data_IF_691399988080
#
_entry.id   IF_691399988080
#
_cell.length_a   1.000
_cell.length_b   1.000
_cell.length_c   1.000
_cell.angle_alpha   90.00
_cell.angle_beta   90.00
_cell.angle_gamma   90.00
#
_symmetry.space_group_name_H-M   'P 1'
#
loop_
_entity.id
_entity.type
_entity.pdbx_description
1 polymer ?
#
# COMPACT_ATOMS: atom_id res chain seq x y z
N UNK A 1 -32.98 -0.09 -2.42
CA UNK A 1 -32.04 0.57 -3.79
C UNK A 1 -30.72 -0.17 -3.93
N UNK A 2 -31.28 -0.41 -5.39
CA UNK A 2 -29.41 -0.54 -6.14
C UNK A 2 -28.29 0.33 -6.01
N UNK A 3 -27.23 -0.26 -6.62
CA UNK A 3 -25.77 0.36 -6.75
C UNK A 3 -26.57 1.80 -7.68
N UNK A 4 -25.62 2.43 -7.28
CA UNK A 4 -26.00 4.24 -8.19
C UNK A 4 -24.83 3.69 -8.97
N UNK A 5 -25.05 3.87 -10.00
CA UNK A 5 -24.22 3.64 -11.25
C UNK A 5 -23.91 4.93 -11.75
N UNK A 6 -24.11 6.34 -11.44
CA UNK A 6 -23.72 7.24 -11.86
C UNK A 6 -22.48 7.72 -10.82
N UNK A 7 -22.05 7.09 -10.16
CA UNK A 7 -20.99 6.78 -9.45
C UNK A 7 -19.67 6.38 -10.74
N UNK A 8 -19.87 5.24 -11.74
CA UNK A 8 -18.81 5.21 -12.50
C UNK A 8 -17.77 6.16 -12.94
N UNK A 9 -16.75 6.55 -13.09
CA UNK A 9 -15.55 7.57 -13.89
C UNK A 9 -15.88 8.65 -12.54
N UNK A 10 -16.56 8.17 -11.36
CA UNK A 10 -16.68 10.22 -10.21
C UNK A 10 -15.23 9.93 -9.61
N UNK A 11 -14.57 11.21 -9.90
CA UNK A 11 -13.49 11.57 -8.85
C UNK A 11 -13.94 11.51 -7.63
N UNK A 12 -12.83 11.39 -6.59
CA UNK A 12 -13.40 11.46 -5.17
C UNK A 12 -11.98 11.93 -4.16
N UNK A 13 -11.91 12.64 -3.57
CA UNK A 13 -11.03 13.56 -2.95
C UNK A 13 -11.02 15.15 -3.78
N UNK A 14 -9.76 15.34 -3.50
CA UNK A 14 -8.29 14.72 -2.99
C UNK A 14 -8.30 15.03 -1.08
N UNK A 15 -8.08 13.72 -0.45
CA UNK A 15 -7.64 14.50 0.48
C UNK A 15 -6.34 14.18 1.11
N UNK A 16 -6.16 14.87 2.04
CA UNK A 16 -4.70 15.18 2.52
C UNK A 16 -4.68 15.23 3.55
N UNK A 17 -3.40 13.95 4.38
CA UNK A 17 -3.29 13.58 5.19
C UNK A 17 -1.94 13.13 5.79
N UNK A 18 -1.60 14.02 7.03
CA UNK A 18 0.32 13.49 7.77
C UNK A 18 -0.06 12.30 8.05
N UNK A 19 1.19 11.52 8.45
CA UNK A 19 1.51 10.39 8.67
C UNK A 19 2.92 10.66 9.07
N UNK A 20 3.65 10.09 10.46
CA UNK A 20 5.16 10.18 10.91
C UNK A 20 5.42 8.42 11.32
N UNK A 21 6.68 8.73 11.70
CA UNK A 21 7.28 7.47 11.98
C UNK A 21 6.57 6.43 12.90
N UNK A 22 5.72 6.84 13.67
CA UNK A 22 4.77 6.40 14.95
C UNK A 22 3.72 5.56 14.04
N UNK A 23 3.13 6.54 12.63
CA UNK A 23 2.03 5.58 12.36
C UNK A 23 2.81 4.14 11.93
N UNK A 24 4.09 4.53 11.06
CA UNK A 24 4.84 3.56 10.33
C UNK A 24 4.69 2.41 11.67
N UNK A 25 5.33 2.51 12.70
CA UNK A 25 5.50 1.65 13.92
C UNK A 25 4.42 0.91 14.24
N UNK A 26 3.46 1.49 14.09
CA UNK A 26 2.04 1.22 14.66
C UNK A 26 1.15 0.27 13.72
N UNK A 27 1.36 0.50 12.14
CA UNK A 27 0.92 0.21 11.23
C UNK A 27 1.60 -1.78 11.52
N UNK A 28 3.02 -1.46 11.71
CA UNK A 28 3.87 -2.63 11.56
C UNK A 28 3.59 -3.56 12.79
N UNK A 29 3.41 -2.99 13.95
CA UNK A 29 2.63 -4.07 15.04
C UNK A 29 0.98 -4.39 14.80
N UNK A 30 0.79 -3.56 13.98
CA UNK A 30 -0.64 -4.18 13.60
C UNK A 30 -0.57 -5.17 12.84
N UNK A 31 0.60 -5.54 11.94
CA UNK A 31 0.45 -6.67 11.25
C UNK A 31 1.29 -7.51 11.56
N UNK A 32 1.65 -7.70 13.07
CA UNK A 32 2.31 -8.20 13.78
C UNK A 32 4.03 -8.59 13.64
N UNK A 33 4.10 -7.36 13.30
CA UNK A 33 5.79 -7.24 13.27
C UNK A 33 6.16 -7.22 15.03
N UNK A 34 7.19 -7.17 15.09
CA UNK A 34 7.57 -7.54 17.15
C UNK A 34 9.08 -6.90 17.35
N UNK A 35 9.49 -7.43 18.09
CA UNK A 35 10.96 -7.34 19.30
C UNK A 35 12.08 -8.23 18.21
N UNK A 36 11.50 -9.24 17.39
CA UNK A 36 12.23 -9.99 16.10
C UNK A 36 12.45 -9.48 15.10
N UNK A 37 11.64 -8.00 14.67
CA UNK A 37 11.79 -7.27 13.15
C UNK A 37 11.83 -5.72 14.22
N UNK A 38 12.97 -5.66 14.83
CA UNK A 38 13.40 -4.14 14.87
C UNK A 38 13.17 -3.41 13.92
N UNK A 39 14.27 -3.08 12.17
CA UNK A 39 14.13 -2.87 11.42
C UNK A 39 12.47 -2.23 10.97
N UNK A 40 11.25 -2.32 11.29
CA UNK A 40 10.02 -2.21 11.29
C UNK A 40 9.60 -1.41 12.48
N UNK A 41 10.06 -2.05 13.40
CA UNK A 41 9.48 -1.20 14.54
C UNK A 41 10.13 -0.49 15.67
N UNK A 42 11.52 0.05 15.05
CA UNK A 42 12.70 0.24 15.89
C UNK A 42 12.72 1.76 15.03
N UNK A 43 12.44 3.25 15.54
CA UNK A 43 12.94 4.19 14.81
C UNK A 43 14.86 4.57 14.37
N UNK A 44 15.50 3.72 14.34
CA UNK A 44 16.76 3.71 13.97
C UNK A 44 16.72 2.89 12.97
N UNK A 45 17.09 3.41 11.52
CA UNK A 45 16.76 2.56 10.30
C UNK A 45 15.54 2.03 10.03
N UNK A 46 14.66 2.73 10.19
CA UNK A 46 13.14 2.43 10.38
C UNK A 46 12.93 2.25 8.53
N UNK A 47 12.35 0.69 8.57
CA UNK A 47 11.60 0.95 7.08
C UNK A 47 9.88 0.53 7.29
N UNK A 48 9.47 0.98 6.60
CA UNK A 48 8.36 0.87 6.05
C UNK A 48 7.95 -0.72 5.45
N UNK A 49 7.21 -1.36 6.22
CA UNK A 49 6.37 -2.42 5.75
C UNK A 49 5.85 -2.18 4.64
N UNK A 50 5.78 -2.64 2.89
CA UNK A 50 4.98 -2.19 2.01
C UNK A 50 3.70 -1.79 1.24
N UNK A 51 2.78 -2.57 2.40
CA UNK A 51 1.62 -2.65 2.77
C UNK A 51 1.08 -1.88 3.42
N UNK A 52 1.54 -1.23 4.27
CA UNK A 52 1.00 0.08 4.60
C UNK A 52 0.71 1.25 3.88
N UNK A 53 0.67 0.78 2.76
CA UNK A 53 0.21 2.03 1.62
C UNK A 53 -1.35 1.75 1.40
N UNK A 54 -1.98 0.68 1.59
CA UNK A 54 -3.05 0.56 1.54
C UNK A 54 -4.41 0.83 2.78
N UNK A 55 -3.45 1.83 3.64
CA UNK A 55 -4.34 2.99 4.45
C UNK A 55 -4.34 4.29 3.79
N UNK A 56 -3.62 4.76 2.99
CA UNK A 56 -4.88 6.16 2.63
C UNK A 56 -6.50 5.20 1.39
N UNK A 57 -6.56 4.46 1.49
CA UNK A 57 -7.69 3.86 0.65
C UNK A 57 -9.05 4.18 1.42
N UNK A 58 -8.58 3.95 2.94
CA UNK A 58 -9.54 4.23 4.05
C UNK A 58 -10.16 5.54 4.24
N UNK A 59 -9.17 6.60 3.84
CA UNK A 59 -9.86 8.15 3.68
C UNK A 59 -10.51 8.17 2.68
N UNK A 60 -10.68 7.78 1.39
CA UNK A 60 -12.10 7.93 0.71
C UNK A 60 -13.07 7.16 0.79
N UNK A 61 -12.71 6.03 1.46
CA UNK A 61 -13.94 4.97 1.56
C UNK A 61 -15.41 5.44 2.22
N UNK A 62 -15.25 6.19 2.99
CA UNK A 62 -16.54 7.55 3.67
C UNK A 62 -17.49 7.57 2.16
N UNK A 63 -16.60 8.71 1.55
CA UNK A 63 -16.73 9.13 0.22
C UNK A 63 -17.16 8.66 -0.81
N UNK A 64 -16.88 7.43 -1.08
CA UNK A 64 -17.04 6.09 -1.99
C UNK A 64 -17.94 5.80 -1.61
N UNK A 65 -18.55 5.18 -0.43
CA UNK A 65 -19.67 4.35 -0.11
C UNK A 65 -21.14 5.08 0.29
N UNK A 66 -20.95 6.20 0.48
CA UNK A 66 -22.04 7.21 1.00
C UNK A 66 -23.36 7.49 0.23
N UNK A 67 -23.01 7.50 -0.93
CA UNK A 67 -23.74 7.95 -1.97
C UNK A 67 -23.55 6.69 -3.02
N UNK A 68 -23.39 5.21 -2.66
CA UNK A 68 -22.81 3.93 -3.52
C UNK A 68 -24.23 3.31 -3.79
N UNK A 69 -25.28 3.68 -2.63
CA UNK A 69 -26.34 2.34 -2.54
C UNK A 69 -26.10 0.99 -2.30
N UNK A 70 -24.74 1.15 -1.90
CA UNK A 70 -24.60 -0.61 -1.24
C UNK A 70 -24.73 -0.58 -0.11
N UNK A 71 -25.27 -2.00 0.17
CA UNK A 71 -25.74 -2.42 1.84
C UNK A 71 -24.62 -3.29 2.54
N UNK A 72 -24.20 -1.91 3.30
CA UNK A 72 -22.70 -2.28 4.24
C UNK A 72 -22.62 -3.44 4.77
N UNK A 73 -24.03 -3.94 5.47
CA UNK A 73 -23.94 -5.41 5.73
C UNK A 73 -23.32 -6.67 5.09
N UNK A 74 -24.05 -6.16 3.68
CA UNK A 74 -23.53 -7.27 2.67
C UNK A 74 -21.86 -7.12 2.21
N UNK A 75 -21.41 -5.80 2.34
CA UNK A 75 -20.39 -5.36 1.86
C UNK A 75 -18.98 -6.16 2.28
N UNK A 76 -17.83 -6.52 1.76
CA UNK A 76 -16.53 -7.57 1.64
C UNK A 76 -15.20 -6.54 0.90
N UNK A 77 -14.48 -6.86 1.48
CA UNK A 77 -13.23 -6.13 0.98
C UNK A 77 -12.93 -7.60 -0.20
N UNK A 78 -12.80 -7.33 -1.78
CA UNK A 78 -12.83 -8.98 -2.62
C UNK A 78 -11.81 -9.01 -3.15
N UNK A 79 -11.00 -8.02 -3.45
CA UNK A 79 -9.38 -7.91 -3.99
C UNK A 79 -8.95 -6.70 -3.55
N UNK A 80 -7.71 -6.92 -3.80
CA UNK A 80 -7.08 -5.78 -3.30
C UNK A 80 -5.92 -6.04 -4.29
N UNK A 81 -5.28 -4.70 -5.32
CA UNK A 81 -3.71 -4.67 -5.98
C UNK A 81 -3.09 -3.96 -6.13
N UNK A 82 -1.84 -2.96 -5.01
CA UNK A 82 -1.33 -2.87 -4.87
C UNK A 82 -0.14 -2.55 -5.79
N UNK A 83 0.27 -0.94 -6.01
CA UNK A 83 1.15 -1.38 -7.13
C UNK A 83 2.25 -0.18 -6.25
N UNK A 84 3.48 0.17 -6.35
CA UNK A 84 4.40 0.95 -5.35
C UNK A 84 5.08 1.10 -6.70
N UNK A 85 5.32 2.71 -6.61
CA UNK A 85 5.84 3.49 -7.65
C UNK A 85 7.31 4.04 -7.18
N UNK A 86 6.98 4.49 -5.94
CA UNK A 86 7.88 4.84 -4.86
C UNK A 86 8.28 4.38 -3.74
N UNK A 87 9.45 4.20 -3.23
CA UNK A 87 9.72 3.73 -1.56
C UNK A 87 8.54 4.85 -0.67
N UNK A 88 7.96 4.46 0.42
CA UNK A 88 7.12 5.09 1.36
C UNK A 88 8.73 5.70 2.76
N UNK A 89 8.24 6.82 2.54
CA UNK A 89 9.61 7.40 3.63
C UNK A 89 9.24 7.04 4.86
N UNK A 90 10.07 6.80 5.96
CA UNK A 90 9.75 6.34 7.10
C UNK A 90 9.78 6.96 8.27
N UNK A 91 10.27 8.22 8.25
CA UNK A 91 10.37 9.51 8.55
C UNK A 91 9.10 9.97 9.22
N UNK A 92 7.53 9.93 7.93
CA UNK A 92 6.72 10.54 7.43
C UNK A 92 6.55 11.47 6.34
N UNK A 93 5.75 12.39 6.26
CA UNK A 93 5.20 13.36 4.86
C UNK A 93 3.85 12.93 5.24
N UNK A 94 3.31 14.11 4.05
CA UNK A 94 2.31 14.36 3.78
C UNK A 94 1.51 13.80 2.35
N UNK A 95 0.51 12.87 2.42
CA UNK A 95 0.28 12.37 1.54
C UNK A 95 -1.28 12.96 0.89
N UNK A 96 -1.27 13.02 -0.46
CA UNK A 96 -2.51 13.61 -1.18
C UNK A 96 -3.06 12.07 -1.72
N UNK A 97 -4.16 12.12 -1.23
CA UNK A 97 -5.10 10.71 -1.94
C UNK A 97 -6.28 10.95 -2.90
N UNK A 98 -6.06 10.69 -3.75
CA UNK A 98 -7.91 10.77 -4.77
C UNK A 98 -8.04 9.49 -5.35
N UNK A 99 -9.69 9.20 -5.64
CA UNK A 99 -9.73 7.90 -5.98
C UNK A 99 -11.06 8.15 -7.68
N UNK A 100 -11.45 7.22 -7.55
CA UNK A 100 -12.21 7.13 -8.94
C UNK A 100 -12.78 5.69 -8.94
N UNK A 101 -14.00 5.27 -9.14
CA UNK A 101 -14.99 4.28 -9.04
C UNK A 101 -14.60 4.24 -10.62
N UNK A 102 -13.67 2.83 -11.05
CA UNK A 102 -12.88 2.54 -12.83
C UNK A 102 -14.22 1.87 -13.21
N UNK A 103 -14.70 0.91 -12.35
CA UNK A 103 -15.61 -0.63 -12.74
C UNK A 103 -17.30 -0.72 -11.97
N UNK A 104 -17.95 -1.21 -12.32
CA UNK A 104 -19.22 -1.68 -11.79
C UNK A 104 -19.40 -2.63 -12.30
N UNK A 105 -19.66 -4.32 -11.66
CA UNK A 105 -19.96 -5.66 -12.63
C UNK A 105 -21.21 -5.94 -11.72
N UNK A 106 -21.90 -6.29 -12.41
CA UNK A 106 -23.21 -7.25 -11.83
C UNK A 106 -23.26 -8.71 -11.85
N UNK A 107 -22.97 -9.54 -11.05
CA UNK A 107 -22.90 -10.91 -10.75
C UNK A 107 -24.23 -11.28 -11.06
N UNK A 108 -25.12 -10.77 -10.75
CA UNK A 108 -26.63 -11.54 -10.56
C UNK A 108 -27.37 -11.41 -9.36
N UNK A 109 -28.51 -11.35 -8.83
CA UNK A 109 -29.19 -11.07 -8.21
C UNK A 109 -28.69 -11.98 -6.72
N UNK A 110 -28.02 -13.34 -7.11
CA UNK A 110 -27.96 -14.10 -6.00
C UNK A 110 -26.11 -13.96 -5.21
N UNK A 111 -25.30 -13.39 -6.59
CA UNK A 111 -24.15 -13.38 -6.50
C UNK A 111 -23.69 -12.22 -6.59
N UNK A 112 -24.58 -11.10 -6.14
CA UNK A 112 -24.02 -9.45 -5.71
C UNK A 112 -22.93 -8.81 -7.02
N UNK A 113 -22.58 -7.93 -6.13
CA UNK A 113 -22.05 -6.99 -7.66
C UNK A 113 -20.41 -6.89 -6.97
N UNK A 114 -19.51 -6.24 -8.06
CA UNK A 114 -18.20 -5.98 -7.79
C UNK A 114 -17.92 -4.40 -7.99
N UNK A 115 -17.49 -3.76 -7.08
CA UNK A 115 -16.79 -2.09 -7.43
C UNK A 115 -15.70 -2.18 -7.03
N UNK A 116 -14.87 -1.42 -8.23
CA UNK A 116 -13.63 -1.59 -8.30
C UNK A 116 -13.32 -0.17 -8.54
N UNK A 117 -12.38 0.29 -7.89
CA UNK A 117 -12.18 1.94 -7.18
C UNK A 117 -10.25 1.29 -7.51
N UNK A 118 -10.18 2.87 -8.48
CA UNK A 118 -8.54 3.33 -8.35
C UNK A 118 -8.28 4.27 -7.10
N UNK A 119 -7.25 4.08 -6.29
CA UNK A 119 -7.24 5.02 -5.60
C UNK A 119 -5.58 5.61 -5.74
N UNK A 120 -5.41 6.59 -5.95
CA UNK A 120 -4.02 7.08 -6.25
C UNK A 120 -3.39 7.84 -4.79
N UNK A 121 -2.43 7.71 -4.63
CA UNK A 121 -1.36 8.50 -3.78
C UNK A 121 -0.34 9.26 -4.05
N UNK A 122 -0.24 10.79 -3.50
CA UNK A 122 1.26 11.41 -4.28
C UNK A 122 1.59 11.56 -3.27
N UNK A 123 3.24 12.51 -3.11
CA UNK A 123 3.28 13.50 -2.28
C UNK A 123 2.62 14.87 -2.10
N UNK A 124 2.79 15.94 -1.47
CA UNK A 124 2.78 17.15 -1.51
C UNK A 124 3.62 17.70 -2.62
N UNK A 125 4.39 17.35 -3.18
CA UNK A 125 4.81 17.86 -4.28
C UNK A 125 3.74 17.30 -5.47
N UNK A 126 3.31 16.49 -5.41
CA UNK A 126 2.79 15.62 -6.85
C UNK A 126 3.47 14.36 -6.93
N UNK A 127 4.63 13.72 -6.41
CA UNK A 127 5.34 12.31 -7.05
C UNK A 127 4.25 11.41 -6.81
N UNK A 128 4.02 10.61 -7.27
CA UNK A 128 3.27 9.59 -7.23
C UNK A 128 3.61 8.42 -6.65
N UNK A 129 3.06 8.05 -5.64
CA UNK A 129 4.04 7.20 -4.59
C UNK A 129 3.62 5.59 -4.90
N UNK A 130 1.91 5.19 -4.66
CA UNK A 130 1.64 4.33 -5.02
C UNK A 130 -0.01 3.92 -5.35
N UNK A 131 -0.53 3.25 -5.78
CA UNK A 131 -1.98 3.19 -7.10
C UNK A 131 -2.44 1.44 -5.84
N UNK A 132 -3.27 2.05 -5.26
CA UNK A 132 -4.23 0.87 -4.53
C UNK A 132 -5.60 0.61 -5.60
N UNK A 133 -5.54 -0.65 -6.48
CA UNK A 133 -6.82 -0.86 -6.92
C UNK A 133 -7.50 -1.88 -5.91
N UNK A 134 -8.74 -1.45 -5.78
CA UNK A 134 -9.81 -1.76 -4.12
C UNK A 134 -10.97 -2.46 -5.24
N UNK A 135 -11.09 -3.87 -4.84
CA UNK A 135 -12.33 -4.36 -5.21
C UNK A 135 -13.41 -4.33 -4.32
N UNK A 136 -14.40 -3.93 -3.99
CA UNK A 136 -15.58 -4.10 -3.40
C UNK A 136 -16.35 -5.08 -3.94
N UNK A 137 -17.04 -6.20 -2.84
CA UNK A 137 -17.99 -7.18 -3.12
C UNK A 137 -19.07 -6.74 -2.13
N UNK A 138 -20.19 -6.33 -3.25
CA UNK A 138 -21.32 -5.82 -2.39
C UNK A 138 -22.01 -7.34 -2.83
N UNK A 139 -22.42 -8.40 -1.79
CA UNK A 139 -23.36 -9.64 -1.61
C UNK A 139 -24.62 -9.41 -1.98
N UNK A 140 -25.29 -8.07 -1.22
CA UNK A 140 -26.61 -8.58 -1.74
C UNK A 140 -27.10 -6.91 -2.46
N UNK A 141 -26.29 -6.94 -3.24
CA UNK A 141 -26.69 -5.77 -4.66
C UNK A 141 -26.46 -5.95 -5.88
N UNK A 142 -26.42 -7.15 -5.93
CA UNK A 142 -26.62 -7.68 -7.49
C UNK A 142 -27.74 -7.88 -8.48
N UNK A 143 -27.83 -8.16 -9.77
CA UNK A 143 -29.29 -7.96 -10.70
C UNK A 143 -29.84 -6.99 -11.06
N UNK A 144 -29.31 -5.72 -11.34
CA UNK A 144 -28.99 -4.41 -11.66
C UNK A 144 -29.12 -4.69 -13.02
N UNK A 145 -28.58 -5.40 -14.05
CA UNK A 145 -28.61 -5.75 -15.41
C UNK A 145 -27.75 -5.22 -15.62
N UNK A 146 -26.05 -5.13 -15.24
CA UNK A 146 -24.85 -4.15 -15.48
C UNK A 146 -24.32 -5.50 -16.32
N UNK A 147 -22.47 -5.36 -16.54
CA UNK A 147 -21.96 -6.27 -17.35
C UNK A 147 -21.15 -7.16 -16.44
N UNK A 148 -21.21 -8.51 -17.01
CA UNK A 148 -20.66 -9.19 -15.65
C UNK A 148 -18.65 -9.18 -15.85
N UNK A 149 -18.76 -9.26 -14.43
CA UNK A 149 -16.83 -9.88 -14.13
C UNK A 149 -16.27 -10.29 -15.00
N UNK A 150 -15.08 -10.02 -16.19
CA UNK A 150 -13.77 -10.91 -16.75
C UNK A 150 -13.40 -11.91 -15.72
N UNK A 151 -13.88 -13.12 -16.65
CA UNK A 151 -13.10 -14.41 -15.74
C UNK A 151 -11.58 -14.44 -15.78
N UNK A 152 -11.17 -14.23 -14.91
CA UNK A 152 -9.32 -14.56 -14.56
C UNK A 152 -9.01 -15.92 -14.76
N UNK A 153 -8.34 -16.25 -15.36
CA UNK A 153 -7.46 -17.29 -15.63
C UNK A 153 -6.03 -17.41 -14.73
N UNK A 154 -6.15 -18.02 -13.47
CA UNK A 154 -5.16 -17.89 -12.71
C UNK A 154 -4.78 -19.82 -11.88
N UNK A 155 -3.43 -20.41 -11.96
CA UNK A 155 -3.06 -21.07 -11.66
C UNK A 155 -2.02 -21.27 -10.50
N UNK A 156 -1.61 -21.46 -9.57
CA UNK A 156 -0.67 -22.12 -8.92
C UNK A 156 0.00 -23.21 -9.58
N UNK A 157 1.55 -23.01 -9.37
CA UNK A 157 2.26 -24.37 -10.19
C UNK A 157 1.80 -25.45 -9.21
N UNK A 158 2.40 -26.40 -10.18
CA UNK A 158 1.99 -27.88 -9.83
C UNK A 158 3.42 -28.47 -9.34
N UNK A 159 3.95 -27.94 -8.04
CA UNK A 159 4.88 -28.41 -6.91
C UNK A 159 4.68 -27.41 -5.77
N UNK A 160 5.22 -27.97 -4.81
CA UNK A 160 5.34 -27.68 -3.87
C UNK A 160 5.90 -25.82 -3.89
N UNK A 161 5.06 -25.31 -2.85
CA UNK A 161 5.78 -24.07 -2.23
C UNK A 161 7.34 -24.18 -1.83
N UNK A 162 7.91 -22.86 -2.58
CA UNK A 162 9.25 -22.76 -2.15
C UNK A 162 9.47 -22.70 -0.79
N UNK A 163 8.57 -21.43 -0.20
CA UNK A 163 8.77 -21.10 1.14
C UNK A 163 7.34 -20.99 1.63
N UNK A 164 7.31 -21.40 3.02
CA UNK A 164 5.95 -21.38 4.14
C UNK A 164 6.27 -20.74 4.94
N UNK A 165 6.06 -19.82 5.54
CA UNK A 165 5.31 -18.99 7.01
C UNK A 165 4.41 -18.70 7.66
N UNK A 166 4.43 -19.43 9.02
CA UNK A 166 3.61 -19.52 9.72
C UNK A 166 3.73 -18.49 11.10
N UNK A 167 2.89 -18.15 10.97
CA UNK A 167 2.37 -16.75 12.34
C UNK A 167 1.10 -16.59 13.27
N UNK A 168 1.13 -16.69 14.36
CA UNK A 168 -0.16 -16.37 15.13
C UNK A 168 -0.32 -15.04 15.71
N UNK A 169 -1.61 -14.54 14.89
CA UNK A 169 -1.96 -13.19 15.64
C UNK A 169 -2.34 -13.16 16.76
N UNK A 170 -2.53 -12.37 17.48
CA UNK A 170 -3.22 -11.95 18.70
C UNK A 170 -4.55 -12.19 18.01
N UNK A 171 -5.56 -12.79 19.54
CA UNK A 171 -6.54 -12.31 19.79
C UNK A 171 -7.38 -11.07 19.52
N UNK A 172 -6.16 -10.65 20.18
CA UNK A 172 -6.91 -8.79 20.05
C UNK A 172 -5.75 -7.70 18.94
N UNK A 173 -5.54 -8.91 17.73
CA UNK A 173 -4.99 -7.89 16.65
C UNK A 173 -5.61 -6.96 16.07
N UNK A 174 -7.02 -7.05 16.12
CA UNK A 174 -7.88 -6.41 15.26
C UNK A 174 -7.93 -4.39 15.97
N UNK A 175 -8.02 -5.20 17.63
CA UNK A 175 -8.30 -3.66 18.67
C UNK A 175 -6.45 -3.09 18.14
N UNK A 176 -5.32 -3.44 17.62
CA UNK A 176 -4.43 -2.46 17.53
C UNK A 176 -4.29 -1.99 15.96
N UNK A 177 -4.83 -2.96 14.90
CA UNK A 177 -4.76 -2.90 13.27
C UNK A 177 -5.92 -1.98 12.81
N UNK A 178 -7.22 -1.55 13.96
CA UNK A 178 -7.61 -0.45 13.74
C UNK A 178 -7.43 0.98 13.93
N UNK A 179 -6.54 1.64 14.57
CA UNK A 179 -5.80 2.49 14.94
C UNK A 179 -5.17 3.02 13.73
N UNK A 180 -4.75 1.92 12.90
CA UNK A 180 -4.10 2.53 11.60
C UNK A 180 -4.69 3.30 10.55
N UNK A 181 -6.32 3.03 10.93
CA UNK A 181 -7.48 3.73 10.20
C UNK A 181 -8.84 2.90 9.89
N UNK A 182 -8.69 1.47 9.63
CA UNK A 182 -9.49 0.78 9.50
C UNK A 182 -11.08 0.59 10.72
N UNK A 183 -11.61 1.75 11.21
CA UNK A 183 -12.61 1.70 12.30
C UNK A 183 -13.72 1.04 12.09
N UNK A 184 -14.07 -0.32 10.76
CA UNK A 184 -15.27 -0.40 10.68
C UNK A 184 -15.54 -1.88 11.82
N UNK A 185 -16.99 -1.34 11.90
CA UNK A 185 -17.38 -1.80 13.30
C UNK A 185 -17.34 -3.90 13.25
N UNK A 186 -17.43 -4.49 12.00
CA UNK A 186 -17.56 -5.56 11.77
C UNK A 186 -16.12 -6.16 12.42
N UNK A 187 -15.18 -5.77 12.88
CA UNK A 187 -14.05 -6.20 13.39
C UNK A 187 -14.11 -6.24 14.76
N UNK A 188 -14.96 -5.64 15.81
CA UNK A 188 -14.75 -5.36 17.00
C UNK A 188 -15.74 -5.60 17.72
N UNK A 189 -17.47 -5.53 16.91
CA UNK A 189 -18.15 -5.13 17.44
C UNK A 189 -19.47 -6.32 17.14
N UNK A 190 -19.52 -7.36 18.30
CA UNK A 190 -20.26 -8.50 18.58
C UNK A 190 -21.34 -8.46 17.66
N UNK A 191 -22.31 -7.46 17.82
CA UNK A 191 -23.55 -7.13 17.47
C UNK A 191 -23.66 -6.65 16.15
N UNK A 192 -23.18 -6.33 15.31
CA UNK A 192 -22.92 -5.58 14.39
C UNK A 192 -22.41 -7.18 13.45
N UNK A 193 -21.15 -7.91 13.84
CA UNK A 193 -20.70 -9.07 13.52
C UNK A 193 -21.94 -9.82 13.46
N UNK A 194 -22.87 -10.22 13.92
CA UNK A 194 -23.71 -11.25 14.35
C UNK A 194 -24.79 -10.42 13.01
N UNK A 195 -25.27 -9.26 13.21
CA UNK A 195 -25.91 -8.66 12.16
C UNK A 195 -25.45 -9.12 10.60
N UNK A 196 -24.10 -9.04 10.40
CA UNK A 196 -23.54 -9.45 9.27
C UNK A 196 -23.31 -10.50 8.65
N UNK A 197 -23.70 -11.49 9.40
CA UNK A 197 -24.32 -13.27 8.88
C UNK A 197 -22.75 -13.89 9.97
N UNK A 198 -21.49 -13.45 10.91
CA UNK A 198 -20.73 -13.79 11.49
C UNK A 198 -21.02 -14.25 12.75
N UNK A 199 -20.62 -15.39 13.17
CA UNK A 199 -20.73 -15.79 14.94
C UNK A 199 -19.83 -15.08 15.73
N UNK A 200 -18.91 -13.90 15.36
CA UNK A 200 -18.00 -13.26 16.10
C UNK A 200 -17.16 -12.36 15.22
N UNK A 201 -16.98 -11.01 15.42
CA UNK A 201 -15.72 -10.01 15.32
C UNK A 201 -15.09 -11.02 14.53
N UNK A 202 -14.48 -10.20 12.67
CA UNK A 202 -13.51 -11.23 11.85
C UNK A 202 -12.41 -9.82 11.62
N UNK A 203 -10.92 -10.65 11.56
CA UNK A 203 -10.24 -9.93 11.37
C UNK A 203 -10.65 -9.50 10.60
N UNK A 204 -9.34 -7.86 10.31
CA UNK A 204 -9.55 -7.19 9.56
C UNK A 204 -8.95 -8.24 7.79
N UNK A 205 -9.43 -8.22 7.07
CA UNK A 205 -8.56 -8.81 5.54
C UNK A 205 -7.43 -8.00 5.36
N UNK A 206 -7.40 -6.59 5.61
CA UNK A 206 -6.00 -5.89 5.23
C UNK A 206 -5.00 -6.55 6.05
N UNK A 207 -5.23 -6.58 7.42
CA UNK A 207 -4.39 -7.02 8.50
C UNK A 207 -3.57 -8.66 8.01
N UNK A 208 -4.64 -9.32 7.59
CA UNK A 208 -4.05 -10.66 7.22
C UNK A 208 -2.90 -10.21 5.47
N UNK A 209 -3.53 -9.39 4.73
CA UNK A 209 -2.59 -9.18 3.97
C UNK A 209 -1.30 -8.46 3.97
N UNK A 210 -1.55 -7.56 5.09
CA UNK A 210 -0.04 -7.07 5.78
C UNK A 210 0.89 -8.35 6.51
N UNK A 211 0.12 -9.30 7.35
CA UNK A 211 1.27 -10.54 7.60
C UNK A 211 1.59 -11.19 6.51
N UNK A 212 0.99 -11.87 5.26
CA UNK A 212 1.51 -11.45 4.30
C UNK A 212 2.34 -10.85 3.33
N UNK A 213 2.39 -10.16 3.25
CA UNK A 213 3.21 -9.09 2.99
C UNK A 213 4.74 -9.32 3.87
N UNK A 214 4.50 -9.23 4.94
CA UNK A 214 5.88 -9.61 5.99
C UNK A 214 6.25 -10.01 5.51
N UNK A 215 6.12 -11.82 5.45
CA UNK A 215 6.37 -13.20 5.06
C UNK A 215 6.77 -13.07 3.05
N UNK A 216 6.45 -12.13 2.75
CA UNK A 216 6.95 -12.40 1.69
C UNK A 216 8.23 -11.93 1.49
N UNK A 217 8.30 -10.43 1.97
CA UNK A 217 9.54 -9.79 2.34
C UNK A 217 10.71 -10.40 3.24
N UNK A 218 9.73 -11.03 4.26
CA UNK A 218 11.13 -12.18 4.61
C UNK A 218 11.64 -12.77 4.11
N UNK A 219 11.24 -13.75 3.16
CA UNK A 219 12.04 -14.90 2.08
C UNK A 219 12.18 -14.45 1.04
N UNK A 220 11.57 -13.55 0.15
CA UNK A 220 11.92 -12.68 -1.21
C UNK A 220 13.02 -12.18 -1.21
N UNK A 221 12.70 -10.94 -0.38
CA UNK A 221 14.19 -9.92 -0.18
C UNK A 221 14.23 -8.95 1.28
N UNK A 222 14.89 -10.12 2.10
CA UNK A 222 14.64 -9.66 3.33
C UNK A 222 15.68 -8.60 4.03
N UNK A 223 14.83 -7.72 4.47
CA UNK A 223 15.52 -6.62 4.85
C UNK A 223 15.81 -5.59 4.08
N UNK A 224 14.79 -5.85 2.69
CA UNK A 224 14.35 -4.88 1.54
C UNK A 224 13.70 -4.74 0.99
N UNK A 225 12.31 -3.99 2.02
CA UNK A 225 11.11 -4.42 1.76
C UNK A 225 10.90 -2.81 0.51
N UNK A 226 11.40 -2.08 0.15
CA UNK A 226 11.37 -1.16 -0.59
C UNK A 226 11.98 -1.48 -2.21
N UNK A 227 12.15 -2.82 -2.11
CA UNK A 227 12.06 -3.67 -3.62
C UNK A 227 10.81 -4.29 -4.20
N UNK A 228 9.87 -4.13 -3.35
CA UNK A 228 8.05 -4.46 -3.88
C UNK A 228 7.73 -3.21 -5.08
N UNK A 229 7.15 -4.09 -5.97
CA UNK A 229 6.87 -3.09 -7.13
C UNK A 229 5.22 -3.61 -6.90
N UNK A 230 4.75 -4.60 -6.77
CA UNK A 230 3.74 -5.10 -6.79
C UNK A 230 3.02 -6.38 -5.76
N UNK A 231 2.05 -6.07 -4.93
CA UNK A 231 1.61 -7.25 -3.81
C UNK A 231 -0.27 -7.00 -4.07
N UNK A 232 -0.56 -8.02 -5.02
CA UNK A 232 -2.04 -8.92 -5.18
C UNK A 232 -2.13 -9.65 -4.35
N UNK A 233 -3.53 -9.86 -3.62
CA UNK A 233 -4.70 -10.86 -3.46
C UNK A 233 -6.02 -10.63 -3.39
N UNK A 234 -6.66 -12.01 -3.92
CA UNK A 234 -8.19 -12.11 -3.45
C UNK A 234 -8.43 -12.50 -1.96
N UNK A 235 -9.38 -11.59 -1.43
CA UNK A 235 -10.06 -12.49 -0.07
C UNK A 235 -11.24 -13.64 -0.22
N UNK A 236 -10.59 -14.79 -0.34
CA UNK A 236 -11.54 -15.96 -0.11
C UNK A 236 -12.44 -16.08 1.06
N UNK A 237 -11.62 -16.09 2.12
CA UNK A 237 -12.42 -16.88 3.26
C UNK A 237 -12.24 -15.74 4.49
N UNK A 238 -13.32 -15.57 5.44
CA UNK A 238 -13.11 -14.63 6.53
C UNK A 238 -11.71 -15.08 7.42
N UNK A 239 -11.46 -14.86 8.79
CA UNK A 239 -10.54 -15.25 9.26
C UNK A 239 -10.82 -14.95 10.93
N UNK A 240 -11.02 -15.40 11.76
CA UNK A 240 -11.12 -14.70 13.50
C UNK A 240 -10.33 -14.45 13.53
N UNK A 241 -9.99 -13.81 15.08
CA UNK A 241 -9.13 -12.80 15.66
C UNK A 241 -8.07 -14.01 15.84
N UNK A 242 -6.62 -14.41 16.53
CA UNK A 242 -6.10 -15.68 17.11
C UNK A 242 -5.64 -16.53 16.61
N UNK A 243 -6.40 -16.96 15.16
CA UNK A 243 -6.51 -17.78 14.48
C UNK A 243 -4.75 -18.09 13.65
N UNK A 244 -3.93 -18.99 13.69
CA UNK A 244 -2.73 -19.26 13.02
C UNK A 244 -2.85 -19.40 11.56
N UNK A 245 -2.35 -18.54 11.10
CA UNK A 245 -2.15 -18.45 9.41
C UNK A 245 -0.83 -19.12 8.65
N UNK A 246 -0.69 -19.41 7.83
CA UNK A 246 0.15 -20.08 6.98
C UNK A 246 0.19 -19.38 5.53
N UNK A 247 1.18 -18.87 5.10
CA UNK A 247 1.71 -17.94 4.10
C UNK A 247 2.59 -19.01 2.80
N UNK A 248 1.89 -19.31 1.59
CA UNK A 248 2.76 -20.57 0.87
C UNK A 248 3.31 -19.18 -0.09
N UNK A 249 4.82 -19.68 -0.23
CA UNK A 249 5.26 -18.55 -1.48
C UNK A 249 6.11 -19.38 -2.55
N UNK A 250 5.77 -19.31 -4.08
CA UNK A 250 6.37 -20.07 -5.49
C UNK A 250 7.00 -18.76 -5.76
N UNK A 251 8.21 -18.77 -5.59
CA UNK A 251 8.99 -18.25 -6.83
C UNK A 251 9.09 -18.78 -8.13
N UNK A 252 8.42 -17.85 -8.80
CA UNK A 252 8.39 -17.78 -10.67
C UNK A 252 9.71 -17.95 -11.41
N UNK A 253 10.22 -16.69 -11.04
CA UNK A 253 11.48 -16.28 -11.87
C UNK A 253 11.73 -15.45 -11.10
N UNK A 254 13.13 -14.33 -11.31
CA UNK A 254 13.70 -13.87 -10.56
C UNK A 254 12.56 -12.15 -10.62
N UNK A 255 12.16 -11.73 -9.74
CA UNK A 255 11.22 -10.45 -9.51
C UNK A 255 9.63 -10.98 -9.85
N UNK A 256 9.01 -11.97 -9.47
CA UNK A 256 7.66 -12.64 -9.80
C UNK A 256 7.51 -13.53 -8.89
N UNK A 257 6.72 -14.02 -8.16
CA UNK A 257 6.51 -14.68 -7.30
C UNK A 257 4.75 -15.00 -7.27
N UNK A 258 4.02 -15.94 -6.98
CA UNK A 258 2.77 -16.37 -6.14
C UNK A 258 3.05 -16.84 -4.76
N UNK A 259 1.87 -16.35 -3.97
CA UNK A 259 1.53 -16.76 -2.89
C UNK A 259 -0.07 -16.57 -2.19
N UNK A 260 -0.34 -18.00 -1.69
CA UNK A 260 -1.51 -17.85 -0.77
C UNK A 260 -1.20 -17.81 0.76
N UNK A 261 -2.33 -17.41 1.32
CA UNK A 261 -2.17 -17.56 2.57
C UNK A 261 -3.01 -18.78 3.14
N UNK A 262 -3.12 -19.35 4.26
CA UNK A 262 -4.20 -20.44 4.71
C UNK A 262 -4.42 -20.25 6.26
N UNK A 263 -6.13 -20.62 6.82
CA UNK A 263 -5.90 -20.68 7.90
C UNK A 263 -5.14 -22.24 8.77
N UNK A 264 -4.09 -21.90 9.27
CA UNK A 264 -3.64 -22.88 9.12
C UNK A 264 -3.98 -24.06 9.99
N UNK A 265 -4.91 -24.18 10.63
CA UNK A 265 -5.49 -25.47 11.86
C UNK A 265 -6.59 -25.95 10.42
N UNK A 266 -7.48 -25.36 9.52
CA UNK A 266 -8.21 -25.95 8.70
C UNK A 266 -7.32 -26.09 7.54
N UNK A 267 -6.83 -25.57 6.73
CA UNK A 267 -6.11 -25.40 5.67
C UNK A 267 -7.03 -24.56 4.54
N UNK A 268 -8.01 -23.89 5.40
CA UNK A 268 -8.92 -22.91 4.29
C UNK A 268 -8.24 -22.00 3.85
N UNK A 269 -8.05 -21.38 2.48
CA UNK A 269 -7.32 -20.46 2.14
C UNK A 269 -8.17 -19.05 2.26
N UNK A 270 -7.43 -18.47 3.05
CA UNK A 270 -8.20 -16.94 3.31
C UNK A 270 -7.67 -15.84 2.21
N UNK A 271 -6.29 -15.91 1.98
CA UNK A 271 -6.24 -15.17 0.47
C UNK A 271 -5.41 -15.98 -0.23
N UNK A 272 -6.30 -15.85 -1.58
CA UNK A 272 -5.77 -16.56 -3.31
C UNK A 272 -5.42 -15.54 -3.94
N UNK A 273 -4.73 -16.72 -5.13
CA UNK A 273 -4.18 -15.55 -6.41
C UNK A 273 -3.35 -14.28 -6.19
N UNK A 274 -2.44 -14.66 -5.10
CA UNK A 274 -1.00 -14.00 -4.51
C UNK A 274 -0.19 -13.30 -6.14
N UNK A 275 -0.07 -12.07 -5.92
CA UNK A 275 1.11 -12.26 -6.80
C UNK A 275 1.50 -11.15 -5.87
N UNK A 276 2.86 -11.28 -6.57
CA UNK A 276 4.06 -10.26 -5.98
C UNK A 276 5.13 -9.88 -6.93
N UNK A 277 5.36 -8.73 -7.42
CA UNK A 277 6.52 -8.25 -8.15
C UNK A 277 7.32 -7.33 -7.42
N UNK A 278 8.91 -7.37 -7.55
CA UNK A 278 9.83 -6.89 -7.30
C UNK A 278 11.08 -6.46 -7.87
N UNK A 279 11.26 -5.28 -8.00
CA UNK A 279 12.78 -5.23 -8.61
C UNK A 279 14.04 -4.96 -8.08
N UNK A 280 15.33 -5.18 -8.76
CA UNK A 280 16.75 -5.34 -8.22
C UNK A 280 16.69 -4.55 -7.15
N UNK A 281 17.83 -4.57 -6.58
CA UNK A 281 18.83 -3.36 -5.60
C UNK A 281 19.29 -2.32 -6.37
N UNK A 282 19.90 -2.86 -7.29
CA UNK A 282 20.66 -1.68 -8.44
C UNK A 282 19.20 -1.11 -9.04
N UNK A 283 17.98 -1.45 -9.05
CA UNK A 283 17.04 -1.01 -9.90
C UNK A 283 16.31 0.35 -9.05
N UNK A 284 16.26 -0.03 -7.43
CA UNK A 284 16.09 0.59 -6.57
C UNK A 284 16.99 2.11 -6.56
N UNK A 285 17.80 1.44 -6.47
CA UNK A 285 19.43 2.45 -6.37
C UNK A 285 19.26 3.52 -7.57
N UNK A 286 18.85 2.47 -8.73
CA UNK A 286 19.13 3.66 -9.52
C UNK A 286 17.54 4.40 -9.77
N UNK A 287 16.60 4.10 -9.53
CA UNK A 287 15.16 4.84 -9.52
C UNK A 287 15.32 5.86 -8.45
N UNK A 288 15.98 5.87 -7.32
CA UNK A 288 16.28 6.74 -6.21
C UNK A 288 17.21 8.05 -6.81
N UNK A 289 17.91 7.56 -7.88
CA UNK A 289 18.90 8.48 -8.12
C UNK A 289 18.16 9.41 -9.58
N UNK A 290 16.86 8.93 -9.63
CA UNK A 290 16.74 9.10 -10.87
C UNK A 290 15.55 10.46 -10.77
N UNK A 291 15.24 9.86 -9.31
CA UNK A 291 13.73 11.40 -8.42
C UNK A 291 15.34 12.31 -8.30
N UNK A 292 16.39 12.21 -8.01
CA UNK A 292 17.29 13.13 -7.74
C UNK A 292 17.51 13.62 -9.55
N UNK A 293 17.92 15.34 -9.55
CA UNK A 293 18.42 15.62 -10.75
C UNK A 293 19.63 15.51 -10.30
N UNK A 294 20.63 14.50 -11.41
CA UNK A 294 22.14 14.54 -10.90
C UNK A 294 22.67 15.15 -11.83
N UNK A 295 24.10 15.95 -11.83
CA UNK A 295 25.17 16.48 -12.54
C UNK A 295 26.26 15.41 -12.73
N UNK A 296 26.63 14.46 -12.35
CA UNK A 296 27.72 13.28 -12.89
C UNK A 296 28.31 13.75 -14.17
N UNK A 297 29.53 14.05 -14.00
CA UNK A 297 30.30 13.88 -15.03
C UNK A 297 30.38 15.58 -15.53
N UNK A 298 29.47 16.66 -15.39
CA UNK A 298 29.05 17.59 -15.84
C UNK A 298 29.72 18.89 -14.91
N UNK A 299 30.25 19.71 -15.79
CA UNK A 299 30.81 21.13 -15.04
C UNK A 299 29.73 22.21 -15.12
N UNK A 300 29.84 22.64 -13.70
CA UNK A 300 28.84 23.97 -13.96
C UNK A 300 29.60 25.33 -13.60
N UNK A 301 29.44 26.30 -14.27
CA UNK A 301 30.09 27.83 -14.05
C UNK A 301 29.03 28.72 -13.46
N UNK A 302 29.35 29.07 -12.02
CA UNK A 302 28.04 29.70 -11.20
C UNK A 302 28.76 30.80 -11.06
N UNK A 303 28.55 31.77 -11.33
CA UNK A 303 29.21 33.72 -11.53
C UNK A 303 28.19 34.16 -10.49
N UNK A 304 28.64 34.86 -9.26
CA UNK A 304 28.14 35.76 -8.20
C UNK A 304 27.95 34.50 -7.09
N UNK A 305 28.76 33.36 -7.33
CA UNK A 305 28.42 32.22 -6.18
C UNK A 305 29.24 32.26 -5.36
N UNK A 306 30.20 33.93 -4.55
CA UNK A 306 30.47 33.85 -3.15
C UNK A 306 29.72 34.20 -2.20
N UNK A 307 28.66 34.37 -2.35
CA UNK A 307 27.20 34.78 -1.82
C UNK A 307 25.96 34.39 -2.00
N UNK A 308 25.06 34.93 -1.05
CA UNK A 308 23.67 34.79 -1.53
C UNK A 308 23.25 33.28 -2.68
N UNK A 309 22.29 33.96 -3.29
CA UNK A 309 21.64 32.69 -4.24
C UNK A 309 22.36 31.84 -4.95
N UNK A 310 24.04 33.16 -5.47
CA UNK A 310 24.96 32.32 -6.15
C UNK A 310 25.53 30.73 -5.93
N UNK A 311 26.25 31.28 -4.53
CA UNK A 311 26.65 30.26 -3.47
C UNK A 311 25.05 29.36 -3.03
N UNK A 312 24.18 29.13 -3.18
CA UNK A 312 23.17 28.47 -2.67
C UNK A 312 23.22 27.41 -4.14
N UNK A 313 22.80 28.53 -4.95
CA UNK A 313 23.09 27.21 -6.68
C UNK A 313 24.00 26.55 -6.68
N UNK A 314 25.30 26.88 -6.43
CA UNK A 314 26.84 26.12 -6.31
C UNK A 314 26.59 24.85 -5.86
N UNK A 315 26.27 24.86 -4.13
CA UNK A 315 26.46 24.00 -3.10
C UNK A 315 25.33 23.14 -3.62
N UNK A 316 24.10 23.23 -4.47
CA UNK A 316 23.00 22.07 -4.73
C UNK A 316 23.52 21.50 -5.87
N UNK A 317 24.44 22.44 -7.35
CA UNK A 317 24.91 22.10 -8.31
C UNK A 317 25.95 20.52 -7.48
N UNK A 318 26.80 21.44 -6.56
CA UNK A 318 27.75 19.93 -6.33
C UNK A 318 27.27 18.94 -5.43
N UNK A 319 26.19 19.44 -4.42
CA UNK A 319 25.80 18.33 -3.70
C UNK A 319 25.16 16.95 -4.73
N UNK A 320 24.55 17.26 -5.65
CA UNK A 320 24.18 16.63 -7.00
C UNK A 320 25.33 16.27 -7.80
N UNK A 321 26.79 16.00 -7.69
CA UNK A 321 27.57 15.16 -8.65
C UNK A 321 28.10 16.53 -9.35
N UNK A 322 27.82 17.69 -9.59
CA UNK A 322 28.57 18.31 -10.75
C UNK A 322 30.06 18.63 -10.10
N UNK A 323 30.45 18.90 -10.84
CA UNK A 323 32.25 19.53 -10.68
C UNK A 323 31.54 21.68 -10.53
N UNK A 324 31.83 21.88 -9.76
CA UNK A 324 31.25 23.19 -9.51
C UNK A 324 32.86 24.54 -9.95
N UNK A 325 32.53 25.36 -10.74
CA UNK A 325 33.37 26.33 -10.87
C UNK A 325 32.93 27.56 -10.31
N UNK A 326 33.09 28.02 -9.09
CA UNK A 326 32.95 29.26 -8.50
C UNK A 326 33.76 30.52 -8.65
N UNK A 327 32.74 31.65 -9.73
CA UNK A 327 33.17 33.10 -10.19
C UNK A 327 32.80 34.10 -9.47
N UNK A 328 33.16 34.76 -8.81
CA UNK A 328 32.98 35.93 -7.80
C UNK A 328 33.99 36.78 -8.08
N UNK A 329 32.93 37.98 -7.82
CA UNK A 329 34.34 39.38 -7.67
C UNK A 329 35.08 39.60 -6.29
N UNK A 330 34.28 39.03 -5.31
CA UNK A 330 34.21 39.28 -3.99
C UNK A 330 34.39 40.67 -4.01
N UNK A 331 33.42 41.49 -4.43
CA UNK A 331 32.99 42.90 -3.55
C UNK A 331 31.92 42.40 -2.81
N UNK A 332 31.78 43.47 -1.94
CA UNK A 332 30.20 43.57 -1.32
C UNK A 332 29.07 44.45 -2.28
N UNK A 333 27.80 43.75 -1.68
CA UNK A 333 26.97 44.40 -2.40
C UNK A 333 26.51 45.91 -2.73
N UNK A 334 27.22 46.54 -2.06
CA UNK A 334 27.16 48.11 -2.15
C UNK A 334 28.29 48.64 -3.35
N UNK A 335 29.24 47.19 -3.93
CA UNK A 335 30.38 48.16 -4.54
C UNK A 335 31.43 48.26 -3.62
N UNK A 336 31.40 48.20 -2.56
CA UNK A 336 32.67 48.90 -1.68
C UNK A 336 33.12 47.43 -1.75
N UNK A 337 34.55 47.43 -1.86
CA UNK A 337 35.76 45.71 -1.28
C UNK A 337 36.37 45.94 -3.13
N UNK A 338 37.22 46.14 -3.00
CA UNK A 338 37.93 45.46 -3.83
C UNK A 338 39.05 44.54 -3.24
#
# INVERSE_FOLDING_TARGET
MGINLDLLGKDFGPVTKDYDWKDVVLYALGVGAGSDELAYVYEKDLKVIPSFAVLSAYDLFPEMVSNSGINLAGLLHGEHDLIIHEPIPPEGGTLVTKGRITQIYDKGKEKGALVIAEVETHTAEGRKLFTNHVTLFARLDGGFGGEDSPKEVFSFPDRSPDFEEVAQPSIDQPLIYRLSGDTFALHIDPDFAKASGFERPIMHGLCTHGYACRAVVKHLFPGEPERLTRFRNRFSKSLYPGTPIKTQIWKLEEGKAYFRTLNAETGEVVLDRGIVEWISKEEVERKARLGEIHFDGKVAIVTGAGGGLGRDYALALSKRGAKVVVNDLGGARDGSGK
#
